data_IF_164708736028
#
_entry.id   IF_164708736028
#
_cell.length_a   1.000
_cell.length_b   1.000
_cell.length_c   1.000
_cell.angle_alpha   90.00
_cell.angle_beta   90.00
_cell.angle_gamma   90.00
#
_symmetry.space_group_name_H-M   'P 1'
#
loop_
_entity.id
_entity.type
_entity.pdbx_description
1 polymer ?
#
# COMPACT_ATOMS: atom_id res chain seq x y z
N UNK A 1 7.12 -0.76 16.65
CA UNK A 1 8.27 -0.92 15.86
C UNK A 1 8.64 0.86 14.83
N UNK A 2 7.77 1.19 13.98
CA UNK A 2 7.83 2.09 13.42
C UNK A 2 8.09 3.87 14.34
N UNK A 3 7.57 4.02 15.30
CA UNK A 3 7.83 4.62 16.38
C UNK A 3 9.23 4.96 16.88
N UNK A 4 9.87 4.25 17.05
CA UNK A 4 11.21 3.55 17.67
C UNK A 4 12.10 4.11 16.46
N UNK A 5 12.08 3.19 15.44
CA UNK A 5 13.10 3.74 14.07
C UNK A 5 12.21 4.88 14.19
N UNK A 6 11.36 5.64 13.63
CA UNK A 6 11.69 7.10 13.59
C UNK A 6 12.27 7.92 14.35
N UNK A 7 11.96 8.19 15.54
CA UNK A 7 13.01 8.80 16.97
C UNK A 7 14.68 8.48 16.54
N UNK A 8 14.94 7.19 16.49
CA UNK A 8 16.18 7.19 16.20
C UNK A 8 16.82 7.27 15.14
N UNK A 9 16.21 7.38 13.82
CA UNK A 9 16.95 7.27 12.50
C UNK A 9 16.51 9.02 11.70
N UNK A 10 15.04 9.48 12.10
CA UNK A 10 14.70 10.52 11.19
C UNK A 10 15.45 11.79 10.82
N UNK A 11 15.92 12.17 11.88
CA UNK A 11 17.25 13.41 12.09
C UNK A 11 18.33 13.08 10.98
N UNK A 12 18.94 12.09 11.20
CA UNK A 12 19.51 11.78 10.06
C UNK A 12 19.91 10.75 8.98
N UNK A 13 18.81 10.48 8.46
CA UNK A 13 18.21 9.63 7.56
C UNK A 13 18.30 10.18 6.25
N UNK A 14 18.17 10.82 5.68
CA UNK A 14 18.81 11.61 4.65
C UNK A 14 20.26 11.39 4.90
N UNK A 15 21.23 11.63 5.46
CA UNK A 15 22.85 11.41 5.11
C UNK A 15 22.72 9.66 5.57
N UNK A 16 22.54 9.32 6.21
CA UNK A 16 22.27 7.59 6.70
C UNK A 16 22.00 6.60 5.52
N UNK A 17 21.00 7.02 4.69
CA UNK A 17 20.43 6.16 3.85
C UNK A 17 20.74 6.45 2.26
N UNK A 18 22.23 6.98 2.36
CA UNK A 18 22.88 7.55 1.17
C UNK A 18 24.17 7.08 1.25
N UNK A 19 24.58 6.38 2.33
CA UNK A 19 26.04 6.03 2.57
C UNK A 19 25.91 4.43 1.74
N UNK A 20 27.06 3.79 1.58
CA UNK A 20 26.87 3.13 0.47
C UNK A 20 26.88 1.63 1.41
N UNK A 21 27.02 1.38 2.61
CA UNK A 21 26.82 0.26 3.53
C UNK A 21 25.54 -0.38 3.37
N UNK A 22 25.24 -1.84 3.17
CA UNK A 22 24.71 -2.59 3.04
C UNK A 22 23.47 -2.49 4.13
N UNK A 23 24.19 -2.35 5.17
CA UNK A 23 23.51 -2.17 6.54
C UNK A 23 23.11 -1.17 6.95
N UNK A 24 22.50 -0.22 7.02
CA UNK A 24 22.32 0.70 7.46
C UNK A 24 22.23 1.46 9.50
N UNK A 25 21.61 0.08 10.01
CA UNK A 25 21.18 0.08 11.51
C UNK A 25 21.10 -1.53 11.58
N UNK A 26 21.77 -1.15 12.91
CA UNK A 26 21.95 -2.43 13.83
C UNK A 26 20.25 -2.99 14.70
N UNK A 27 19.79 -3.65 14.90
CA UNK A 27 18.41 -3.90 15.39
C UNK A 27 18.79 -4.80 16.40
N UNK A 28 18.46 -4.14 18.13
CA UNK A 28 18.45 -4.58 19.11
C UNK A 28 16.78 -4.90 20.00
N UNK A 29 16.70 -5.89 19.77
CA UNK A 29 15.46 -6.00 20.37
C UNK A 29 15.70 -6.71 22.08
N UNK A 30 14.87 -5.86 22.99
CA UNK A 30 15.14 -5.82 24.00
C UNK A 30 14.64 -7.33 24.69
N UNK A 31 15.48 -8.50 25.37
CA UNK A 31 15.20 -9.42 25.84
C UNK A 31 15.23 -10.54 25.16
N UNK A 32 15.60 -9.98 23.55
CA UNK A 32 15.76 -11.41 22.72
C UNK A 32 17.45 -11.35 22.49
N UNK A 33 17.96 -12.40 23.32
CA UNK A 33 19.65 -13.13 22.51
C UNK A 33 19.24 -13.19 21.07
N UNK A 34 19.70 -12.26 19.77
CA UNK A 34 19.98 -13.41 19.10
C UNK A 34 21.04 -12.95 17.82
N UNK A 35 22.09 -13.59 17.45
CA UNK A 35 23.28 -14.41 17.10
C UNK A 35 23.37 -13.24 15.45
N UNK A 36 22.31 -13.37 14.65
CA UNK A 36 21.86 -13.07 13.63
C UNK A 36 21.48 -11.72 13.24
N UNK A 37 22.53 -11.02 13.35
CA UNK A 37 21.95 -9.32 12.67
C UNK A 37 21.57 -8.71 11.65
N UNK A 38 21.99 -9.52 10.58
CA UNK A 38 21.06 -9.65 9.40
C UNK A 38 19.65 -9.83 9.51
N UNK A 39 19.31 -11.01 9.66
CA UNK A 39 17.69 -10.98 10.09
C UNK A 39 17.23 -10.23 11.30
N UNK A 40 17.55 -9.42 12.38
CA UNK A 40 17.17 -9.00 12.71
C UNK A 40 16.84 -7.68 12.07
N UNK A 41 17.85 -6.90 11.49
CA UNK A 41 17.74 -5.84 10.78
C UNK A 41 16.91 -6.44 9.76
N UNK A 42 16.44 -6.75 8.43
CA UNK A 42 15.16 -7.52 7.62
C UNK A 42 13.79 -7.71 8.73
N UNK A 43 13.72 -8.37 9.74
CA UNK A 43 12.72 -8.23 10.80
C UNK A 43 12.14 -6.60 11.19
N UNK A 44 12.94 -5.85 11.47
CA UNK A 44 12.62 -4.39 11.65
C UNK A 44 12.42 -3.81 10.66
N UNK A 45 12.49 -3.79 9.55
CA UNK A 45 11.96 -3.38 8.38
C UNK A 45 10.66 -3.46 8.01
N UNK A 46 10.97 -5.11 8.05
CA UNK A 46 8.81 -6.24 7.98
C UNK A 46 8.26 -5.39 9.23
N UNK A 47 8.60 -5.23 10.22
CA UNK A 47 7.95 -4.79 11.74
C UNK A 47 7.51 -2.90 11.45
N UNK A 48 8.12 -2.31 10.78
CA UNK A 48 8.09 -0.77 10.44
C UNK A 48 7.03 -0.65 9.54
N UNK A 49 7.24 -1.63 8.44
CA UNK A 49 6.14 -1.54 7.18
C UNK A 49 4.85 -2.34 7.67
N UNK A 50 4.69 -2.62 8.50
CA UNK A 50 3.44 -3.62 8.99
C UNK A 50 2.58 -2.92 10.18
N UNK A 51 3.82 -1.92 10.65
CA UNK A 51 2.92 -0.47 11.60
C UNK A 51 2.76 0.43 10.69
N UNK A 52 3.33 0.91 9.57
CA UNK A 52 2.86 1.77 8.55
C UNK A 52 1.08 1.31 8.43
N UNK A 53 1.32 -0.19 7.60
CA UNK A 53 -0.18 -0.51 6.90
C UNK A 53 -1.21 -1.36 8.75
N UNK A 54 -1.30 -0.39 9.12
CA UNK A 54 -2.10 -0.56 10.09
C UNK A 54 -2.84 0.11 11.07
N UNK A 55 -3.54 0.27 11.82
CA UNK A 55 -4.66 0.98 12.85
C UNK A 55 -3.59 1.67 13.79
N UNK A 56 -2.75 0.81 14.19
CA UNK A 56 -2.16 1.98 15.26
C UNK A 56 -1.39 2.86 14.97
N UNK A 57 -1.10 3.22 13.90
CA UNK A 57 -0.28 4.89 13.41
C UNK A 57 -1.53 5.88 12.72
N UNK A 58 -2.11 6.90 13.23
CA UNK A 58 -2.98 7.82 12.50
C UNK A 58 -2.25 8.14 11.45
N UNK A 59 -1.64 7.69 10.27
CA UNK A 59 -0.64 7.96 9.30
C UNK A 59 -1.54 7.43 7.69
N UNK A 60 -1.90 5.71 7.89
CA UNK A 60 -3.05 5.11 6.73
C UNK A 60 -4.00 4.86 6.98
N UNK A 61 -4.92 4.83 6.68
CA UNK A 61 -5.89 4.20 6.48
C UNK A 61 -6.31 3.14 5.50
N UNK A 62 -7.05 2.03 6.05
CA UNK A 62 -6.99 1.20 4.80
C UNK A 62 -8.46 2.18 3.65
N UNK A 63 -8.34 1.42 2.29
CA UNK A 63 -9.47 2.24 1.78
C UNK A 63 -10.68 2.19 1.79
N UNK A 64 -11.61 3.08 2.01
CA UNK A 64 -12.88 2.55 1.92
C UNK A 64 -13.88 1.35 1.24
N UNK A 65 -13.32 1.06 0.10
CA UNK A 65 -13.17 -0.66 -0.61
C UNK A 65 -13.25 -1.42 0.43
N UNK A 66 -11.96 -1.02 1.18
CA UNK A 66 -11.42 -2.68 2.05
C UNK A 66 -12.52 -2.43 3.13
N UNK A 67 -13.04 -1.14 3.68
CA UNK A 67 -13.86 -1.18 5.32
C UNK A 67 -14.84 -1.70 4.53
N UNK A 68 -15.71 -1.30 3.47
CA UNK A 68 -17.22 -1.78 2.63
C UNK A 68 -17.10 -3.35 2.56
N UNK A 69 -15.80 -4.05 2.29
CA UNK A 69 -15.28 -5.34 1.04
C UNK A 69 -15.87 -5.25 0.00
N UNK A 70 -16.01 -4.06 -0.61
CA UNK A 70 -16.97 -3.85 -2.09
C UNK A 70 -15.10 -3.28 -3.02
N UNK A 71 -15.58 -3.83 -4.55
CA UNK A 71 -14.57 -3.04 -5.59
C UNK A 71 -13.04 -3.59 -5.23
N UNK A 72 -11.98 -2.74 -5.87
CA UNK A 72 -10.80 -2.94 -5.73
C UNK A 72 -10.43 -2.59 -4.75
N UNK A 73 -9.05 -2.85 -4.98
CA UNK A 73 -7.55 -2.51 -3.77
C UNK A 73 -8.28 -2.74 -2.47
N UNK A 74 -9.20 -3.73 -1.69
CA UNK A 74 -9.72 -3.98 -0.79
C UNK A 74 -8.50 -4.03 0.54
N UNK A 75 -7.28 -4.43 0.11
CA UNK A 75 -6.52 -4.89 1.07
C UNK A 75 -5.32 -3.74 1.43
N UNK A 76 -5.52 -2.74 -0.05
CA UNK A 76 -5.10 -1.64 0.09
C UNK A 76 -4.88 -0.49 1.06
N UNK A 77 -4.19 0.46 1.73
CA UNK A 77 -4.03 1.57 2.45
C UNK A 77 -3.57 3.01 1.37
N UNK A 78 -4.51 4.08 1.87
CA UNK A 78 -4.33 5.56 1.81
C UNK A 78 -3.86 6.03 2.46
N UNK A 79 -3.59 7.28 2.51
CA UNK A 79 -3.19 8.70 3.81
C UNK A 79 -3.94 8.73 4.69
N UNK A 80 -3.81 8.97 5.58
CA UNK A 80 -5.11 9.42 6.71
C UNK A 80 -5.79 10.98 6.24
N UNK A 81 -6.83 10.98 6.02
CA UNK A 81 -7.38 12.03 6.11
C UNK A 81 -6.90 13.04 6.65
N UNK A 82 -7.24 14.43 6.25
CA UNK A 82 -6.55 15.73 6.80
C UNK A 82 -7.09 16.91 5.86
N UNK A 83 -8.24 17.34 7.01
CA UNK A 83 -9.11 18.59 5.78
C UNK A 83 -7.89 19.50 5.31
N UNK A 84 -8.51 19.43 3.79
CA UNK A 84 -7.56 20.35 2.75
C UNK A 84 -6.75 22.25 3.55
N UNK A 85 -8.24 22.32 4.33
CA UNK A 85 -7.85 23.77 4.63
C UNK A 85 -7.33 23.76 5.93
N UNK A 86 -7.04 22.34 6.69
CA UNK A 86 -6.07 22.75 7.77
C UNK A 86 -4.59 22.07 7.94
N UNK A 87 -4.20 22.67 8.58
CA UNK A 87 -2.33 22.35 8.54
C UNK A 87 -2.55 21.07 9.37
N UNK A 88 -1.82 20.05 8.73
CA UNK A 88 -1.28 18.60 9.29
C UNK A 88 -0.23 18.98 10.70
N UNK A 89 -0.37 18.11 11.85
CA UNK A 89 0.39 18.41 12.83
C UNK A 89 1.88 18.10 12.14
N UNK A 90 2.43 18.78 12.83
CA UNK A 90 3.89 19.28 12.49
C UNK A 90 4.76 17.43 12.63
N UNK A 91 4.27 16.49 13.70
CA UNK A 91 4.83 15.10 14.34
C UNK A 91 4.29 14.33 13.17
N UNK A 92 2.98 14.61 12.36
CA UNK A 92 2.42 13.55 11.66
C UNK A 92 3.30 13.90 10.09
N UNK A 93 3.19 15.38 9.76
CA UNK A 93 4.28 15.89 8.91
C UNK A 93 5.59 15.01 8.32
N UNK A 94 6.37 15.24 10.13
CA UNK A 94 7.31 14.46 9.57
C UNK A 94 7.93 12.75 9.68
N UNK A 95 6.43 12.25 10.06
CA UNK A 95 5.93 10.86 10.04
C UNK A 95 6.43 10.89 8.38
N UNK A 96 5.33 11.38 8.02
CA UNK A 96 5.26 11.34 6.61
C UNK A 96 6.52 11.03 5.63
N UNK A 97 7.35 12.55 5.75
CA UNK A 97 8.69 12.60 5.49
C UNK A 97 9.10 11.41 5.58
N UNK A 98 9.50 10.53 6.89
CA UNK A 98 10.41 9.62 7.76
C UNK A 98 9.81 8.69 7.00
N UNK A 99 8.81 8.54 5.96
CA UNK A 99 8.21 7.18 5.24
C UNK A 99 8.38 7.50 3.57
N UNK A 100 8.80 8.76 3.25
CA UNK A 100 9.49 8.99 1.89
C UNK A 100 10.75 8.65 1.81
N UNK A 101 11.58 8.84 3.22
CA UNK A 101 12.87 8.20 3.23
C UNK A 101 13.03 7.19 3.64
N UNK A 102 11.93 6.81 3.84
CA UNK A 102 12.54 5.26 3.84
C UNK A 102 12.22 4.24 2.68
N UNK A 103 11.19 5.25 1.64
CA UNK A 103 10.92 4.51 0.38
C UNK A 103 12.49 4.51 -0.11
N UNK A 104 12.58 5.60 -0.70
CA UNK A 104 14.26 6.29 -0.99
C UNK A 104 15.40 5.43 -0.57
N UNK A 105 15.28 4.88 0.78
CA UNK A 105 16.40 4.01 1.08
C UNK A 105 15.91 2.76 0.33
N UNK A 106 14.94 1.70 0.24
CA UNK A 106 14.53 1.03 -0.27
C UNK A 106 15.26 1.10 -2.03
N UNK A 107 14.56 2.01 -2.55
CA UNK A 107 14.95 1.95 -3.87
C UNK A 107 16.12 2.09 -4.35
N UNK A 108 17.47 2.90 -3.18
CA UNK A 108 19.17 2.85 -3.74
C UNK A 108 19.50 1.67 -2.51
N UNK A 109 18.83 0.50 -1.72
CA UNK A 109 19.07 -0.38 -1.68
C UNK A 109 18.78 -1.78 -1.84
N UNK A 110 18.27 -1.53 -2.85
CA UNK A 110 17.29 -2.94 -3.22
C UNK A 110 16.66 -3.39 -1.83
N UNK A 111 16.02 -2.64 -0.92
CA UNK A 111 15.82 -3.61 0.47
C UNK A 111 14.07 -3.04 0.16
N UNK A 112 13.76 -3.88 -0.14
CA UNK A 112 11.94 -3.87 -0.50
C UNK A 112 11.43 -3.50 0.67
N UNK A 113 10.17 -2.76 0.75
CA UNK A 113 9.50 -2.25 1.74
C UNK A 113 8.12 -3.04 1.52
N UNK A 114 7.47 -4.09 2.74
CA UNK A 114 5.97 -4.69 2.34
C UNK A 114 5.07 -3.38 2.55
N UNK A 115 5.10 -2.86 1.46
CA UNK A 115 3.90 -1.70 1.45
C UNK A 115 2.74 -2.02 0.71
N UNK A 116 1.75 -1.99 1.19
CA UNK A 116 0.53 -2.47 0.41
C UNK A 116 -0.59 -1.04 0.27
N UNK A 117 0.31 0.66 -0.37
CA UNK A 117 -0.29 1.37 -0.69
C UNK A 117 -1.56 1.15 -2.20
N UNK A 118 -2.47 1.92 -2.31
CA UNK A 118 -2.77 1.85 -3.40
C UNK A 118 -2.42 2.69 -4.49
N UNK A 119 -2.79 2.39 -6.06
CA UNK A 119 -2.60 3.46 -7.23
C UNK A 119 -2.57 4.47 -6.84
N UNK A 120 -3.67 5.14 -6.38
CA UNK A 120 -4.03 5.99 -6.56
C UNK A 120 -2.34 7.07 -6.00
N UNK A 121 -2.11 6.44 -4.74
CA UNK A 121 -1.23 6.86 -3.89
C UNK A 121 0.26 6.97 -4.51
N UNK A 122 0.84 6.17 -5.53
CA UNK A 122 1.10 6.05 -6.27
C UNK A 122 1.69 6.99 -7.36
N UNK A 123 0.42 7.11 -7.95
CA UNK A 123 0.30 8.29 -9.27
C UNK A 123 0.54 9.40 -8.81
N UNK A 124 0.41 9.84 -7.53
CA UNK A 124 0.18 11.20 -7.03
C UNK A 124 1.73 11.32 -6.50
N UNK A 125 2.59 10.41 -5.97
CA UNK A 125 3.86 10.77 -5.57
C UNK A 125 4.75 10.64 -7.14
N UNK A 126 4.39 10.56 -8.34
CA UNK A 126 5.15 10.43 -9.41
C UNK A 126 4.67 11.84 -10.36
N UNK A 127 3.50 12.73 -9.49
CA UNK A 127 3.04 13.56 -10.28
C UNK A 127 2.01 12.99 -11.98
N UNK A 128 1.46 12.03 -11.60
CA UNK A 128 0.37 11.57 -12.91
C UNK A 128 -0.36 11.93 -12.24
N UNK A 129 -1.47 12.13 -13.38
CA UNK A 129 -2.86 12.96 -13.42
C UNK A 129 -3.52 11.66 -12.98
N UNK A 130 -4.19 11.65 -11.97
CA UNK A 130 -5.56 11.21 -10.92
C UNK A 130 -6.69 11.56 -11.88
N UNK A 131 -7.08 10.15 -12.08
CA UNK A 131 -8.73 10.62 -12.70
C UNK A 131 -9.91 9.70 -12.00
N UNK A 132 -11.38 9.67 -12.32
CA UNK A 132 -12.24 9.51 -11.46
C UNK A 132 -11.99 7.79 -11.16
N UNK A 133 -11.79 6.89 -12.24
CA UNK A 133 -11.08 5.65 -11.97
C UNK A 133 -10.60 5.61 -11.07
N UNK A 134 -9.36 6.27 -10.70
CA UNK A 134 -8.68 6.03 -9.63
C UNK A 134 -9.44 6.31 -8.18
N UNK A 135 -10.57 6.97 -8.39
CA UNK A 135 -11.39 6.94 -6.94
C UNK A 135 -11.94 5.55 -7.10
N UNK A 136 -12.90 5.37 -7.83
CA UNK A 136 -13.59 4.09 -7.94
C UNK A 136 -12.54 2.93 -7.68
N UNK A 137 -11.49 2.66 -7.63
CA UNK A 137 -10.47 1.85 -7.57
C UNK A 137 -9.94 1.92 -6.00
N UNK A 138 -10.78 2.65 -5.07
CA UNK A 138 -10.60 2.88 -3.57
C UNK A 138 -11.52 3.08 -2.93
N UNK A 139 -12.56 3.75 -3.90
CA UNK A 139 -13.83 4.00 -3.01
C UNK A 139 -15.15 3.94 -4.04
N UNK A 140 -15.51 2.88 -4.18
CA UNK A 140 -16.78 2.53 -5.46
C UNK A 140 -17.92 3.28 -5.09
N UNK A 141 -18.45 3.50 -3.95
CA UNK A 141 -19.67 4.48 -3.39
C UNK A 141 -19.47 5.66 -3.58
N UNK A 142 -18.43 6.80 -3.42
CA UNK A 142 -18.09 7.17 -3.69
C UNK A 142 -18.56 7.89 -5.09
N UNK A 143 -17.94 7.34 -6.03
CA UNK A 143 -17.83 7.38 -7.56
C UNK A 143 -19.26 6.63 -8.00
N UNK A 144 -19.45 5.80 -7.83
CA UNK A 144 -21.16 5.75 -8.17
C UNK A 144 -22.42 6.36 -7.14
N UNK A 145 -22.09 7.14 -6.58
CA UNK A 145 -23.06 8.20 -6.13
C UNK A 145 -22.40 9.71 -6.80
N UNK A 146 -21.54 10.29 -6.97
CA UNK A 146 -21.17 11.17 -7.67
C UNK A 146 -21.77 11.04 -9.77
N UNK A 147 -21.02 9.60 -9.67
CA UNK A 147 -21.90 9.52 -11.41
C UNK A 147 -22.69 9.00 -11.93
N UNK A 148 -23.33 8.35 -11.10
CA UNK A 148 -24.80 7.97 -11.04
C UNK A 148 -25.84 8.90 -10.55
N UNK A 149 -25.41 9.46 -9.56
CA UNK A 149 -26.58 11.00 -9.37
C UNK A 149 -26.22 12.14 -10.74
N UNK A 150 -25.16 12.61 -11.32
CA UNK A 150 -24.88 13.43 -12.42
C UNK A 150 -25.48 12.75 -13.80
N UNK A 151 -25.40 11.79 -13.97
CA UNK A 151 -26.27 10.69 -15.21
C UNK A 151 -27.84 11.31 -15.11
N UNK A 152 -28.18 11.17 -14.01
CA UNK A 152 -29.42 10.75 -13.74
C UNK A 152 -30.20 12.20 -13.83
N UNK A 153 -29.76 12.64 -13.45
CA UNK A 153 -30.07 14.49 -13.76
C UNK A 153 -29.78 14.77 -14.69
N UNK A 154 -28.75 14.53 -15.53
CA UNK A 154 -28.85 14.73 -17.25
C UNK A 154 -29.74 13.88 -17.88
N UNK A 155 -29.54 12.99 -17.40
CA UNK A 155 -31.09 12.53 -18.54
C UNK A 155 -32.63 12.50 -17.96
N UNK A 156 -33.05 12.53 -17.03
CA UNK A 156 -33.90 13.81 -16.97
C UNK A 156 -34.02 14.71 -17.11
N UNK A 157 -33.35 15.96 -16.92
CA UNK A 157 -33.11 17.41 -17.62
C UNK A 157 -33.65 17.19 -19.23
N UNK A 158 -33.27 16.06 -19.83
CA UNK A 158 -33.03 15.96 -21.48
C UNK A 158 -34.57 15.30 -21.67
N UNK A 159 -35.22 14.45 -20.98
CA UNK A 159 -36.36 14.10 -21.08
C UNK A 159 -37.59 14.34 -21.01
N UNK A 160 -37.68 15.22 -20.06
CA UNK A 160 -39.15 15.92 -19.85
C UNK A 160 -39.34 17.21 -20.26
N UNK A 161 -40.67 17.68 -20.58
CA UNK A 161 -41.00 18.61 -21.08
C UNK A 161 -41.53 19.83 -20.00
N UNK A 162 -42.03 19.13 -18.96
CA UNK A 162 -42.25 19.86 -17.63
C UNK A 162 -41.50 19.95 -16.48
N UNK A 163 -41.13 21.09 -16.09
CA UNK A 163 -39.72 21.55 -15.10
C UNK A 163 -40.55 21.15 -13.62
N UNK A 164 -41.93 20.98 -13.10
CA UNK A 164 -42.46 20.47 -11.76
C UNK A 164 -41.98 19.22 -11.59
N UNK A 165 -42.65 17.91 -12.40
CA UNK A 165 -41.99 16.95 -11.57
C UNK A 165 -40.70 16.31 -11.16
N UNK A 166 -39.96 16.63 -12.55
CA UNK A 166 -38.55 16.53 -12.44
C UNK A 166 -37.88 17.58 -10.95
N UNK A 167 -38.18 18.81 -10.50
CA UNK A 167 -38.25 18.99 -9.61
C UNK A 167 -38.17 18.54 -8.20
N UNK A 168 -40.01 17.98 -8.29
CA UNK A 168 -40.45 17.00 -6.75
C UNK A 168 -39.40 16.00 -6.48
N UNK A 169 -39.26 15.29 -7.86
CA UNK A 169 -38.12 13.99 -7.73
C UNK A 169 -36.77 15.04 -6.99
N UNK A 170 -36.19 15.28 -7.77
CA UNK A 170 -35.11 15.88 -7.41
C UNK A 170 -34.79 16.46 -5.79
N UNK A 171 -35.97 16.84 -5.36
CA UNK A 171 -36.11 17.55 -4.11
C UNK A 171 -35.78 16.63 -2.95
N UNK A 172 -36.94 14.84 -3.32
CA UNK A 172 -36.86 14.16 -2.53
C UNK A 172 -35.51 13.86 -2.32
N UNK A 173 -34.90 13.37 -3.02
CA UNK A 173 -33.17 12.75 -3.08
C UNK A 173 -32.32 13.35 -2.65
N UNK A 174 -32.45 14.89 -2.31
CA UNK A 174 -31.34 16.06 -2.01
C UNK A 174 -32.11 16.66 -0.95
N UNK A 175 -33.45 16.07 -0.43
CA UNK A 175 -33.48 17.00 1.08
C UNK A 175 -32.82 17.37 1.81
N UNK A 176 -31.93 16.45 2.07
CA UNK A 176 -30.98 16.34 2.93
C UNK A 176 -29.65 16.91 2.67
N UNK A 177 -29.46 16.77 1.42
CA UNK A 177 -27.90 17.04 0.95
C UNK A 177 -27.49 18.54 1.00
N UNK A 178 -26.34 18.91 1.65
CA UNK A 178 -25.74 20.28 1.39
C UNK A 178 -24.65 20.06 0.87
N UNK A 179 -23.71 21.40 0.48
CA UNK A 179 -22.66 21.58 0.02
C UNK A 179 -21.78 20.87 0.91
N UNK A 180 -21.58 19.55 1.57
CA UNK A 180 -20.76 18.54 2.13
C UNK A 180 -20.54 17.50 1.47
N UNK A 181 -19.40 16.70 1.76
CA UNK A 181 -19.25 15.63 1.37
C UNK A 181 -18.50 14.28 2.59
N UNK A 182 -18.59 12.92 2.14
CA UNK A 182 -17.93 12.40 3.22
C UNK A 182 -16.62 12.24 2.72
N UNK A 183 -15.62 12.52 3.53
CA UNK A 183 -14.22 12.19 2.93
C UNK A 183 -13.86 10.42 2.93
N UNK A 184 -12.69 9.76 2.46
CA UNK A 184 -12.24 8.73 2.62
C UNK A 184 -12.06 8.12 4.02
N UNK A 185 -12.03 9.33 5.07
CA UNK A 185 -12.35 8.77 6.23
C UNK A 185 -13.33 8.56 7.28
N UNK A 186 -15.12 8.61 6.41
CA UNK A 186 -15.98 9.08 7.02
C UNK A 186 -16.21 10.31 7.57
N UNK A 187 -15.31 11.56 7.23
CA UNK A 187 -15.48 12.94 8.09
C UNK A 187 -16.29 13.37 6.87
N UNK A 188 -17.18 14.75 7.75
CA UNK A 188 -17.72 15.60 6.79
C UNK A 188 -16.70 17.14 6.28
N UNK A 189 -16.84 17.06 5.23
CA UNK A 189 -16.17 18.46 4.60
C UNK A 189 -17.10 19.16 4.12
N UNK A 190 -17.34 20.25 4.24
CA UNK A 190 -17.37 21.24 3.52
C UNK A 190 -16.93 21.90 2.33
N UNK A 191 -17.47 21.46 1.36
CA UNK A 191 -17.22 21.55 -0.45
C UNK A 191 -16.66 23.27 -0.50
N UNK A 192 -17.84 24.21 0.45
CA UNK A 192 -17.49 25.59 0.17
C UNK A 192 -17.90 26.20 1.68
N UNK A 193 -17.27 27.42 2.35
CA UNK A 193 -17.55 28.08 3.26
C UNK A 193 -19.00 28.05 3.45
N UNK A 194 -19.25 27.60 4.71
CA UNK A 194 -21.08 27.45 5.18
C UNK A 194 -21.76 26.61 4.42
N UNK A 195 -21.09 25.06 3.83
CA UNK A 195 -21.78 24.70 2.87
C UNK A 195 -22.82 23.60 3.54
N UNK A 196 -22.68 23.47 4.71
CA UNK A 196 -23.71 22.73 5.79
C UNK A 196 -25.10 23.49 5.74
N UNK A 197 -25.06 24.97 5.86
CA UNK A 197 -26.29 25.89 5.73
C UNK A 197 -26.58 25.81 3.86
N UNK A 198 -26.20 25.18 3.27
CA UNK A 198 -26.68 25.55 1.55
C UNK A 198 -27.00 24.69 1.02
N UNK A 199 -28.34 24.29 1.13
CA UNK A 199 -28.84 22.72 0.25
C UNK A 199 -28.54 22.92 -1.43
N UNK A 200 -28.55 21.67 -1.59
CA UNK A 200 -28.32 21.34 -3.14
C UNK A 200 -29.90 21.31 -3.86
N UNK A 201 -29.70 22.09 -4.82
CA UNK A 201 -30.77 22.14 -5.80
C UNK A 201 -30.59 22.04 -7.31
N UNK A 202 -31.51 21.78 -8.15
CA UNK A 202 -31.09 21.32 -9.78
C UNK A 202 -29.89 22.93 -9.96
N UNK A 203 -30.28 23.70 -10.00
CA UNK A 203 -29.50 24.66 -10.34
C UNK A 203 -27.96 24.98 -9.90
N UNK A 204 -27.37 24.74 -8.82
CA UNK A 204 -26.43 24.32 -8.31
C UNK A 204 -25.47 23.05 -8.23
N UNK A 205 -26.63 21.56 -8.52
CA UNK A 205 -26.36 20.30 -8.41
C UNK A 205 -24.85 19.93 -8.93
N UNK A 206 -24.71 20.65 -10.52
CA UNK A 206 -23.69 20.48 -11.47
C UNK A 206 -22.15 20.95 -10.74
N UNK A 207 -22.41 22.23 -10.34
CA UNK A 207 -21.23 22.87 -8.84
C UNK A 207 -20.84 22.17 -8.40
N UNK A 208 -21.67 21.49 -7.07
CA UNK A 208 -21.92 20.19 -6.40
C UNK A 208 -20.79 18.89 -6.38
N UNK A 209 -21.38 18.43 -8.05
CA UNK A 209 -20.41 17.47 -8.21
C UNK A 209 -19.14 17.71 -8.90
N UNK A 210 -19.12 18.88 -9.68
CA UNK A 210 -17.61 18.94 -9.76
C UNK A 210 -16.49 19.57 -8.63
N UNK A 211 -17.13 20.08 -7.35
CA UNK A 211 -16.49 20.38 -6.43
C UNK A 211 -16.24 19.03 -5.15
N UNK A 212 -17.21 18.19 -5.28
CA UNK A 212 -16.98 16.85 -4.72
C UNK A 212 -15.67 16.31 -5.55
N UNK A 213 -15.79 16.03 -6.87
CA UNK A 213 -14.50 15.37 -7.65
C UNK A 213 -13.63 16.16 -7.40
N UNK A 214 -13.26 17.55 -7.06
CA UNK A 214 -12.33 18.10 -6.98
C UNK A 214 -11.31 18.08 -5.61
N UNK A 215 -12.57 17.89 -4.43
CA UNK A 215 -12.20 17.54 -3.32
C UNK A 215 -11.79 15.93 -3.17
N UNK A 216 -12.14 15.24 -4.11
CA UNK A 216 -11.95 13.70 -3.63
C UNK A 216 -10.33 13.09 -4.55
N UNK A 217 -10.53 13.85 -5.57
CA UNK A 217 -9.06 13.97 -6.50
C UNK A 217 -7.83 14.43 -5.74
N UNK A 218 -7.95 15.33 -4.67
CA UNK A 218 -6.93 16.21 -4.13
C UNK A 218 -7.10 15.90 -2.60
N UNK A 219 -7.95 14.53 -2.15
CA UNK A 219 -7.72 14.81 -0.69
C UNK A 219 -6.97 14.35 0.05
N UNK A 220 -5.45 13.94 -0.71
CA UNK A 220 -4.67 13.18 -0.01
C UNK A 220 -3.06 14.16 -0.38
N UNK A 221 -3.17 15.64 -1.04
CA UNK A 221 -2.28 15.73 -1.11
C UNK A 221 -1.08 16.72 -0.65
N UNK A 222 -1.64 16.81 0.83
CA UNK A 222 -0.84 17.55 1.68
C UNK A 222 0.44 16.46 2.49
N UNK A 223 -0.43 15.35 2.59
CA UNK A 223 0.39 13.87 3.03
C UNK A 223 1.60 13.16 2.18
N UNK A 224 0.82 13.34 0.94
CA UNK A 224 1.70 13.12 -0.43
C UNK A 224 2.55 14.19 -0.39
N UNK A 225 2.77 15.20 -0.77
CA UNK A 225 3.55 16.44 -0.41
C UNK A 225 4.63 15.63 0.45
N UNK A 226 4.39 16.22 1.80
CA UNK A 226 5.37 15.49 2.74
C UNK A 226 6.25 13.98 2.51
N UNK A 227 5.65 12.82 1.87
CA UNK A 227 6.18 11.74 1.65
C UNK A 227 7.65 11.77 0.46
N UNK A 228 6.80 13.04 -0.70
CA UNK A 228 7.39 13.39 -1.71
C UNK A 228 8.99 13.86 -0.99
N UNK A 229 8.95 14.98 -0.24
CA UNK A 229 9.82 16.06 0.23
C UNK A 229 10.52 14.78 0.87
N UNK A 230 10.40 13.44 1.61
CA UNK A 230 11.52 12.26 2.60
C UNK A 230 11.63 11.94 1.51
N UNK A 231 11.48 11.69 0.54
CA UNK A 231 12.19 10.58 -1.22
C UNK A 231 12.87 11.55 -1.70
N UNK A 232 12.79 12.76 -2.16
CA UNK A 232 13.77 13.97 -2.51
C UNK A 232 15.34 13.97 -1.27
N UNK A 233 14.75 13.50 -0.45
CA UNK A 233 16.25 13.85 0.38
C UNK A 233 17.35 12.64 0.62
N UNK A 234 16.63 11.67 -0.62
CA UNK A 234 17.34 10.57 -0.07
C UNK A 234 17.89 10.23 -1.88
N UNK A 235 17.17 10.46 -2.42
CA UNK A 235 17.62 10.23 -4.58
C UNK A 235 16.75 12.04 -4.49
N UNK A 236 17.77 12.08 -5.59
CA UNK A 236 17.43 13.12 -6.44
C UNK A 236 16.13 14.02 -7.39
N UNK A 237 15.94 14.62 -7.03
CA UNK A 237 14.29 14.29 -7.08
C UNK A 237 13.77 14.32 -8.75
N UNK A 238 14.88 14.29 -10.01
CA UNK A 238 14.63 14.43 -11.36
C UNK A 238 14.37 12.57 -11.52
N UNK A 239 14.89 11.83 -10.85
CA UNK A 239 15.03 10.54 -10.71
C UNK A 239 13.40 10.02 -10.63
N UNK A 240 12.43 10.94 -9.96
CA UNK A 240 10.88 10.30 -9.63
C UNK A 240 10.22 10.63 -10.80
N UNK A 241 10.42 11.88 -11.52
CA UNK A 241 9.51 11.95 -12.70
C UNK A 241 9.80 11.48 -13.71
N UNK A 242 11.03 10.48 -13.92
CA UNK A 242 11.12 8.97 -14.96
C UNK A 242 10.45 7.94 -14.38
N UNK A 243 9.41 7.66 -13.42
CA UNK A 243 9.02 6.77 -13.15
C UNK A 243 7.73 6.89 -13.34
N UNK A 244 6.77 5.55 -13.57
CA UNK A 244 5.47 5.67 -14.30
C UNK A 244 5.24 4.65 -12.77
N UNK A 245 3.58 4.98 -12.08
CA UNK A 245 3.43 4.77 -10.68
C UNK A 245 3.72 3.00 -10.56
N UNK A 246 3.42 2.42 -11.50
CA UNK A 246 3.85 1.29 -11.13
C UNK A 246 4.84 0.81 -10.71
N UNK A 247 6.36 1.44 -11.95
CA UNK A 247 7.70 0.90 -11.51
C UNK A 247 7.81 1.68 -10.07
N UNK A 248 7.50 2.70 -9.30
CA UNK A 248 7.63 3.59 -8.75
C UNK A 248 7.74 2.64 -7.30
N UNK A 249 6.41 1.91 -7.11
CA UNK A 249 5.66 0.60 -6.53
C UNK A 249 6.84 -0.51 -6.54
N UNK A 250 7.04 -0.88 -7.88
CA UNK A 250 8.03 -2.36 -7.90
C UNK A 250 9.75 -1.66 -7.09
N UNK A 251 10.38 -0.32 -7.73
CA UNK A 251 11.24 0.04 -7.03
C UNK A 251 10.94 -0.12 -5.21
N UNK A 252 10.33 0.63 -4.66
CA UNK A 252 9.99 0.44 -3.35
C UNK A 252 9.69 -0.92 -2.60
N UNK A 253 8.76 -1.31 -3.37
CA UNK A 253 8.24 -2.36 -2.94
C UNK A 253 8.56 -4.42 -3.06
N UNK A 254 9.26 -4.03 -4.35
CA UNK A 254 9.32 -4.74 -5.42
C UNK A 254 8.55 -5.52 -6.19
N UNK A 255 8.93 -6.65 -7.45
CA UNK A 255 7.99 -7.11 -8.13
C UNK A 255 7.11 -7.61 -6.86
N UNK A 256 5.30 -7.34 -7.35
CA UNK A 256 4.31 -8.14 -6.74
C UNK A 256 3.96 -9.58 -6.79
N UNK A 257 4.50 -9.95 -8.06
CA UNK A 257 4.73 -11.28 -8.52
C UNK A 257 5.62 -12.03 -8.17
N UNK A 258 5.87 -13.51 -7.65
CA UNK A 258 6.97 -13.99 -7.52
C UNK A 258 7.61 -14.34 -8.81
N UNK A 259 8.64 -14.43 -9.06
CA UNK A 259 9.32 -15.40 -10.46
C UNK A 259 9.62 -16.50 -9.70
N UNK A 260 8.94 -17.60 -9.37
CA UNK A 260 8.93 -18.91 -8.90
C UNK A 260 10.20 -19.64 -9.34
N UNK A 261 10.36 -19.27 -10.98
CA UNK A 261 11.57 -19.94 -11.77
C UNK A 261 13.11 -19.33 -11.48
N UNK A 262 12.99 -17.96 -10.98
CA UNK A 262 14.25 -17.59 -10.86
C UNK A 262 14.49 -18.43 -9.25
N UNK A 263 13.38 -18.31 -8.47
CA UNK A 263 13.39 -19.36 -7.08
C UNK A 263 14.12 -20.76 -7.42
N UNK A 264 13.33 -21.14 -8.35
CA UNK A 264 13.31 -23.02 -8.34
C UNK A 264 14.86 -22.94 -8.95
N UNK A 265 15.25 -21.94 -9.60
CA UNK A 265 16.86 -21.88 -10.46
C UNK A 265 17.74 -21.42 -9.53
N UNK A 266 17.32 -21.00 -8.72
CA UNK A 266 18.56 -21.04 -6.93
C UNK A 266 18.50 -21.65 -6.19
N UNK A 267 18.05 -22.44 -6.14
CA UNK A 267 17.20 -23.62 -4.87
C UNK A 267 18.28 -24.97 -5.43
N UNK A 268 19.35 -25.30 -4.14
CA UNK A 268 20.02 -26.38 -4.27
C UNK A 268 19.61 -27.20 -3.14
N UNK A 269 19.61 -28.37 -3.84
CA UNK A 269 19.05 -29.69 -3.12
C UNK A 269 20.25 -30.07 -1.90
N UNK A 270 20.08 -30.49 -0.73
CA UNK A 270 21.07 -31.41 -0.07
C UNK A 270 20.79 -33.14 -0.04
N UNK A 271 21.87 -33.24 0.67
CA UNK A 271 21.43 -35.03 0.77
C UNK A 271 20.86 -36.15 0.08
N UNK A 272 21.31 -36.30 -1.08
CA UNK A 272 20.63 -37.19 -2.37
C UNK A 272 19.20 -36.37 -2.79
N UNK A 273 18.69 -35.36 -2.44
CA UNK A 273 17.37 -34.67 -3.02
C UNK A 273 17.71 -34.20 -4.58
N UNK A 274 16.95 -34.44 -5.40
CA UNK A 274 17.50 -33.25 -6.84
C UNK A 274 16.02 -33.12 -7.20
N UNK A 275 15.87 -32.31 -8.33
CA UNK A 275 14.53 -31.71 -8.98
C UNK A 275 13.76 -32.98 -9.45
N UNK A 276 14.21 -34.37 -9.15
CA UNK A 276 13.03 -35.29 -9.82
C UNK A 276 12.38 -36.05 -8.64
N UNK A 277 13.31 -35.75 -7.52
CA UNK A 277 12.50 -36.24 -6.50
C UNK A 277 11.42 -35.65 -6.22
N UNK A 278 10.16 -36.95 -6.05
CA UNK A 278 8.72 -36.77 -5.73
C UNK A 278 8.25 -35.58 -4.60
N UNK A 279 9.15 -36.12 -3.56
CA UNK A 279 8.69 -35.06 -2.28
C UNK A 279 9.28 -33.35 -3.48
N UNK A 280 10.01 -32.99 -3.53
CA UNK A 280 10.54 -31.75 -4.52
C UNK A 280 9.35 -31.07 -5.38
N UNK A 281 9.34 -32.51 -6.00
CA UNK A 281 8.06 -31.99 -7.28
C UNK A 281 7.02 -32.01 -6.14
N UNK A 282 6.19 -32.28 -5.50
CA UNK A 282 5.13 -32.15 -4.60
C UNK A 282 5.21 -30.31 -4.57
N UNK A 283 6.51 -30.54 -3.46
CA UNK A 283 6.66 -29.26 -2.85
C UNK A 283 6.56 -27.62 -3.80
N UNK A 284 7.01 -27.87 -5.23
CA UNK A 284 7.26 -26.73 -5.92
C UNK A 284 5.45 -27.32 -6.68
N UNK A 285 5.10 -28.09 -6.83
CA UNK A 285 3.53 -28.02 -7.39
C UNK A 285 2.48 -27.10 -6.27
N UNK A 286 2.75 -27.62 -4.88
CA UNK A 286 2.19 -26.60 -3.82
C UNK A 286 2.78 -25.55 -3.61
N UNK A 287 3.64 -25.09 -3.91
CA UNK A 287 4.09 -23.52 -3.65
C UNK A 287 3.85 -22.88 -5.04
N UNK A 288 3.80 -23.47 -5.99
CA UNK A 288 3.93 -22.57 -7.39
C UNK A 288 2.23 -22.87 -8.05
N UNK A 289 1.67 -23.52 -7.74
CA UNK A 289 -0.11 -23.73 -8.37
C UNK A 289 -0.84 -23.81 -6.98
N UNK A 290 -0.39 -24.17 -5.76
CA UNK A 290 -1.77 -24.03 -5.13
C UNK A 290 -1.68 -22.48 -3.82
N UNK A 291 -0.53 -21.98 -3.54
CA UNK A 291 -0.46 -20.51 -2.98
C UNK A 291 -0.70 -19.66 -3.59
N UNK A 292 -1.14 -18.84 -2.87
CA UNK A 292 -1.44 -17.63 -3.43
C UNK A 292 0.00 -16.82 -3.17
N UNK A 293 -0.37 -15.48 -3.44
CA UNK A 293 1.28 -15.00 -3.47
C UNK A 293 1.65 -14.25 -2.63
N UNK A 294 0.40 -14.02 -1.93
CA UNK A 294 0.61 -13.80 -0.50
C UNK A 294 1.33 -14.63 0.71
N UNK A 295 1.01 -16.19 0.16
CA UNK A 295 1.01 -17.44 0.40
C UNK A 295 2.88 -17.48 0.48
N UNK A 296 2.97 -16.89 -0.95
CA UNK A 296 4.31 -17.42 -1.36
C UNK A 296 5.11 -16.23 -0.85
N UNK A 297 4.66 -14.94 -0.61
CA UNK A 297 5.47 -14.11 0.11
C UNK A 297 5.51 -14.26 2.20
N UNK A 298 4.61 -14.91 2.71
CA UNK A 298 4.83 -15.64 3.84
C UNK A 298 5.68 -16.27 4.26
N UNK A 299 6.01 -17.83 3.16
CA UNK A 299 7.03 -18.67 2.66
C UNK A 299 8.42 -18.18 2.88
N UNK A 300 8.28 -17.07 1.94
CA UNK A 300 9.77 -16.43 1.59
C UNK A 300 10.12 -15.86 3.31
N UNK A 301 9.55 -15.05 3.73
CA UNK A 301 9.46 -14.47 5.08
C UNK A 301 10.00 -15.74 6.16
N UNK A 302 9.50 -17.04 5.99
CA UNK A 302 9.70 -17.85 6.88
C UNK A 302 10.84 -18.42 6.39
N UNK A 303 11.59 -18.66 5.30
CA UNK A 303 13.00 -19.21 4.79
C UNK A 303 14.47 -18.11 5.07
N UNK A 304 13.32 -17.42 4.35
CA UNK A 304 14.84 -15.93 4.36
C UNK A 304 14.73 -14.84 4.92
N UNK A 305 13.58 -14.70 6.14
CA UNK A 305 13.15 -13.43 6.19
C UNK A 305 12.90 -12.10 5.23
N UNK A 306 12.79 -12.29 4.26
CA UNK A 306 12.35 -11.35 3.28
C UNK A 306 11.49 -11.72 2.51
N UNK A 307 9.95 -10.54 2.53
CA UNK A 307 8.92 -10.63 1.45
C UNK A 307 8.91 -11.26 0.01
N UNK A 308 9.98 -10.71 -0.55
CA UNK A 308 10.63 -10.67 -2.12
C UNK A 308 11.94 -11.03 -2.47
N UNK A 309 11.63 -11.78 -3.41
CA UNK A 309 13.07 -12.56 -4.20
C UNK A 309 13.90 -11.06 -4.70
N UNK A 310 15.35 -11.69 -4.93
CA UNK A 310 16.25 -10.82 -5.48
C UNK A 310 16.12 -10.42 -6.98
N UNK A 311 16.45 -9.57 -8.20
CA UNK A 311 15.56 -9.37 -9.45
C UNK A 311 16.33 -10.02 -10.08
N UNK A 312 17.29 -10.92 -10.31
CA UNK A 312 18.21 -11.88 -10.92
C UNK A 312 19.55 -12.73 -10.20
N UNK A 313 19.48 -13.64 -11.21
CA UNK A 313 20.41 -14.53 -10.45
C UNK A 313 21.65 -14.25 -10.10
N UNK A 314 22.00 -13.12 -10.27
CA UNK A 314 23.56 -12.27 -9.63
C UNK A 314 23.32 -11.64 -8.15
N UNK A 315 21.87 -11.41 -7.94
CA UNK A 315 21.68 -10.37 -6.89
C UNK A 315 21.60 -11.55 -5.36
N UNK A 316 21.31 -13.17 -5.62
CA UNK A 316 21.29 -14.18 -4.50
C UNK A 316 22.43 -14.10 -3.51
N UNK A 317 22.51 -13.50 -2.41
CA UNK A 317 23.35 -13.80 -1.63
C UNK A 317 23.54 -15.05 -0.86
N UNK A 318 22.48 -15.79 -0.76
CA UNK A 318 22.41 -17.09 -0.34
C UNK A 318 21.50 -17.87 -1.00
N UNK A 319 21.66 -19.09 -1.31
CA UNK A 319 20.69 -19.86 -2.10
C UNK A 319 19.69 -20.54 -1.09
N UNK A 320 18.73 -20.92 -1.68
CA UNK A 320 17.59 -21.44 -0.53
C UNK A 320 18.01 -22.93 -1.25
N UNK A 321 18.24 -23.76 0.08
CA UNK A 321 18.50 -25.29 0.48
C UNK A 321 17.20 -25.64 0.86
N UNK A 322 17.17 -26.75 0.36
CA UNK A 322 16.23 -28.15 0.88
C UNK A 322 16.91 -29.05 0.91
N UNK A 323 16.86 -29.47 2.37
CA UNK A 323 17.40 -30.64 2.99
C UNK A 323 16.55 -31.99 3.45
N UNK A 324 16.46 -33.35 3.10
CA UNK A 324 15.89 -34.46 4.34
C UNK A 324 15.70 -33.97 5.63
N UNK A 325 14.87 -34.26 5.89
CA UNK A 325 14.94 -34.07 7.66
C UNK A 325 14.75 -35.64 8.21
N UNK A 326 15.75 -35.91 8.79
CA UNK A 326 16.44 -37.25 8.69
C UNK A 326 15.30 -37.21 10.67
N UNK A 327 14.29 -38.11 10.88
CA UNK A 327 13.58 -38.20 12.49
C UNK A 327 14.80 -39.75 13.23
N UNK A 328 15.40 -39.11 13.71
CA UNK A 328 16.16 -39.93 14.59
C UNK A 328 15.28 -41.23 15.11
N UNK A 329 15.15 -42.62 14.77
CA UNK A 329 14.34 -43.46 15.21
C UNK A 329 13.00 -43.39 15.90
N UNK A 330 13.82 -42.98 17.24
CA UNK A 330 13.45 -42.40 18.58
C UNK A 330 11.80 -41.81 18.26
N UNK A 331 11.63 -40.92 17.14
CA UNK A 331 10.72 -39.81 17.23
C UNK A 331 9.81 -39.97 16.13
N UNK A 332 9.70 -41.10 15.32
CA UNK A 332 8.89 -41.73 14.41
C UNK A 332 7.06 -41.37 15.28
N UNK A 333 6.63 -40.26 14.58
CA UNK A 333 5.01 -40.21 14.55
C UNK A 333 4.33 -41.17 14.34
N UNK A 334 3.55 -41.91 14.95
CA UNK A 334 3.29 -42.89 14.76
C UNK A 334 1.98 -42.79 14.14
N UNK A 335 1.55 -41.78 13.93
CA UNK A 335 0.12 -41.13 13.48
C UNK A 335 0.04 -41.22 12.07
N UNK A 336 1.37 -41.24 11.21
CA UNK A 336 1.60 -41.21 9.29
C UNK A 336 1.32 -42.73 9.31
N UNK A 337 0.42 -43.11 7.76
CA UNK A 337 0.79 -44.28 7.65
C UNK A 337 1.98 -44.72 6.85
N UNK A 338 2.50 -45.78 7.64
CA UNK A 338 3.40 -46.64 6.92
C UNK A 338 3.17 -46.97 5.42
N UNK A 339 3.84 -46.92 4.43
CA UNK A 339 3.59 -47.53 3.18
C UNK A 339 3.52 -48.89 3.01
#
# INVERSE_FOLDING_TARGET
MFHQAYEQLHNHAHTLFRRADNRLWIAQYLGKHSVDQGRLYRNSISYICADICSTRLPLFILCPNGRTNIGLNRDRWIPNVFPPNKSIPDRIKRHYRFIGQLMGMAIRKKHYLDLKFSGFLWKQLVRDQITIEDIEAIDIQSFTFINEMEKTIEENIQSTNTDNDINDLLNSIWEDMRFECVSSAGEIYELIPDGHKIPIRASNFKEYCKLYRDYRLNEFRQQIEFIRQGLYSVIPGYYLILFTANELEEAVCGKGKMDMDLLKRNTTYGDGYNRKSSCIQYFWTVLVDMFTEEQKKMFLKFVWGRSTLPCCDNNFQSKFRINPYYVADHLKDKTLPSK
#
